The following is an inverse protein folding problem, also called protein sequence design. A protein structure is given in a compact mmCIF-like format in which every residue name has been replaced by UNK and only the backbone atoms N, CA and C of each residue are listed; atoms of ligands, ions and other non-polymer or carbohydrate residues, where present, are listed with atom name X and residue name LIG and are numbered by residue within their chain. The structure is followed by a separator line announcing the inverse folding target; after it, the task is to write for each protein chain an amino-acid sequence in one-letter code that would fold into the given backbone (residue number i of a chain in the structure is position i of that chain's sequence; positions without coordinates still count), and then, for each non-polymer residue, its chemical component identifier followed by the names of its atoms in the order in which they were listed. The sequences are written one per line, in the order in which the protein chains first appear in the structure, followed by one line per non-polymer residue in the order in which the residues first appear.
data_IF_343801413308
#
_entry.id   IF_343801413308
#
_cell.length_a   1.000
_cell.length_b   1.000
_cell.length_c   1.000
_cell.angle_alpha   90.00
_cell.angle_beta   90.00
_cell.angle_gamma   90.00
#
_symmetry.space_group_name_H-M   'P 1'
#
loop_
_entity.id
_entity.type
_entity.pdbx_description
1 polymer ?
#
# COMPACT_ATOMS: atom_id res chain seq x y z
N UNK A 1 -2.00 14.97 38.84
CA UNK A 1 -2.82 13.38 38.06
C UNK A 1 -3.39 14.30 36.88
N UNK A 2 -4.16 15.13 36.83
CA UNK A 2 -5.31 15.26 35.49
C UNK A 2 -3.98 15.69 34.13
N UNK A 3 -3.20 16.30 34.59
CA UNK A 3 -2.44 16.89 33.36
C UNK A 3 -1.52 15.60 32.84
N UNK A 4 -1.24 15.12 33.29
CA UNK A 4 -0.57 13.41 32.85
C UNK A 4 -1.58 12.40 32.05
N UNK A 5 -3.20 12.57 32.88
CA UNK A 5 -4.27 12.15 32.51
C UNK A 5 -4.60 12.42 30.66
N UNK A 6 -4.78 14.04 30.59
CA UNK A 6 -4.84 14.79 29.19
C UNK A 6 -4.01 14.17 28.28
N UNK A 7 -2.67 13.99 28.71
CA UNK A 7 -1.41 13.78 28.05
C UNK A 7 -1.57 12.50 27.58
N UNK A 8 -1.99 11.27 28.13
CA UNK A 8 -1.89 10.17 27.69
C UNK A 8 -3.41 9.75 26.85
N UNK A 9 -4.44 10.45 26.96
CA UNK A 9 -5.53 10.02 25.90
C UNK A 9 -5.11 10.98 25.07
N UNK A 10 -4.48 12.21 24.49
CA UNK A 10 -4.07 12.39 23.18
C UNK A 10 -2.84 11.96 22.64
N UNK A 11 -2.20 11.10 23.38
CA UNK A 11 -0.99 10.23 22.74
C UNK A 11 -2.06 8.51 22.18
N UNK A 12 -2.82 8.31 23.12
CA UNK A 12 -3.69 7.01 22.79
C UNK A 12 -4.41 7.61 21.14
N UNK A 13 -4.93 8.52 21.32
CA UNK A 13 -5.97 9.49 19.83
C UNK A 13 -4.54 9.63 18.65
N UNK A 14 -3.32 9.96 19.39
CA UNK A 14 -2.62 10.16 18.17
C UNK A 14 -2.26 8.55 17.68
N UNK A 15 -2.02 7.76 18.41
CA UNK A 15 -1.76 6.27 18.07
C UNK A 15 -2.52 5.82 17.02
N UNK A 16 -4.30 6.02 17.74
CA UNK A 16 -5.27 5.54 16.49
C UNK A 16 -5.41 5.70 15.50
N UNK A 17 -4.73 7.59 15.36
CA UNK A 17 -4.75 8.06 13.85
C UNK A 17 -3.70 6.93 12.75
N UNK A 18 -2.96 7.38 13.79
CA UNK A 18 -0.99 6.37 12.90
C UNK A 18 -1.16 4.86 12.33
N UNK A 19 -2.42 4.29 13.12
CA UNK A 19 -2.94 2.79 13.40
C UNK A 19 -3.30 3.12 12.10
N UNK A 20 -4.48 3.69 11.93
CA UNK A 20 -5.48 4.25 10.53
C UNK A 20 -4.92 4.58 9.44
N UNK A 21 -3.75 5.25 9.56
CA UNK A 21 -3.50 5.49 7.97
C UNK A 21 -2.09 4.13 7.56
N UNK A 22 -1.90 3.39 8.67
CA UNK A 22 -0.77 2.26 8.19
C UNK A 22 -1.87 1.36 7.66
N UNK A 23 -3.37 1.09 8.12
CA UNK A 23 -4.00 0.49 7.66
C UNK A 23 -4.59 0.88 6.25
N UNK A 24 -4.69 1.97 5.67
CA UNK A 24 -5.12 2.53 4.65
C UNK A 24 -3.78 2.70 3.44
N UNK A 25 -2.74 2.91 3.93
CA UNK A 25 -1.36 2.11 3.26
C UNK A 25 -1.59 1.06 2.80
N UNK A 26 -1.91 -0.15 3.68
CA UNK A 26 -1.32 -1.11 3.23
C UNK A 26 -2.73 -1.91 2.38
N UNK A 27 -4.09 -1.59 2.57
CA UNK A 27 -4.75 -1.55 1.64
C UNK A 27 -4.92 -0.97 0.32
N UNK A 28 -4.04 0.12 -0.12
CA UNK A 28 -3.15 0.56 -1.37
C UNK A 28 -2.69 0.10 -1.84
N UNK A 29 -1.31 -0.55 -1.32
CA UNK A 29 -0.18 -1.29 -1.66
C UNK A 29 -1.44 -2.39 -2.91
N UNK A 30 -1.43 -3.28 -1.86
CA UNK A 30 -2.17 -4.14 -2.05
C UNK A 30 -3.39 -4.36 -3.16
N UNK A 31 -3.56 -2.84 -3.63
CA UNK A 31 -4.78 -2.74 -4.51
C UNK A 31 -3.94 -2.26 -5.72
N UNK A 32 -2.49 -1.40 -5.54
CA UNK A 32 -1.64 -1.25 -6.31
C UNK A 32 -0.86 -2.88 -6.98
N UNK A 33 -0.47 -3.92 -6.19
CA UNK A 33 0.01 -4.66 -6.61
C UNK A 33 -1.04 -5.92 -7.34
N UNK A 34 -2.42 -5.59 -7.09
CA UNK A 34 -3.45 -6.51 -7.90
C UNK A 34 -3.55 -5.97 -9.12
N UNK A 35 -2.98 -4.30 -9.51
CA UNK A 35 -3.27 -4.04 -10.67
C UNK A 35 -1.76 -4.40 -11.35
N UNK A 36 -0.60 -4.51 -10.60
CA UNK A 36 0.27 -5.08 -11.42
C UNK A 36 0.04 -6.36 -12.18
N UNK A 37 -0.39 -7.21 -11.65
CA UNK A 37 -0.79 -8.69 -11.64
C UNK A 37 -1.40 -8.78 -12.73
N UNK A 38 -2.75 -7.74 -12.71
CA UNK A 38 -3.63 -7.86 -13.96
C UNK A 38 -3.17 -7.09 -15.20
N UNK A 39 -1.82 -6.11 -14.75
CA UNK A 39 -1.16 -5.86 -16.11
C UNK A 39 -0.25 -6.83 -16.82
N UNK A 40 0.49 -7.26 -16.02
CA UNK A 40 1.36 -8.93 -16.73
C UNK A 40 0.56 -9.77 -17.27
N UNK A 41 -0.45 -10.06 -16.52
CA UNK A 41 -1.45 -11.29 -16.91
C UNK A 41 -2.59 -10.81 -18.07
N UNK A 42 -2.47 -10.26 -17.96
CA UNK A 42 -4.34 -9.45 -19.07
C UNK A 42 -3.59 -8.77 -20.24
N UNK A 43 -2.58 -7.63 -19.65
CA UNK A 43 -2.51 -6.43 -20.73
C UNK A 43 -1.73 -6.78 -20.86
N UNK A 44 -0.64 -7.25 -21.10
CA UNK A 44 0.94 -7.30 -21.50
C UNK A 44 0.74 -8.65 -23.16
N UNK A 45 -0.07 -9.79 -22.91
CA UNK A 45 -0.41 -10.76 -23.37
C UNK A 45 -0.99 -9.98 -24.83
N UNK A 46 -2.20 -9.29 -24.80
CA UNK A 46 -2.95 -8.28 -25.27
C UNK A 46 -2.28 -7.46 -26.13
N UNK A 47 -1.49 -7.13 -26.05
CA UNK A 47 -0.47 -6.03 -26.55
C UNK A 47 0.25 -6.82 -27.46
N UNK A 48 1.30 -7.92 -26.89
CA UNK A 48 1.99 -8.47 -27.79
C UNK A 48 0.50 -8.68 -29.08
N UNK A 49 0.06 -9.18 -28.93
CA UNK A 49 -1.06 -9.99 -29.84
C UNK A 49 -1.35 -8.93 -30.71
N UNK A 50 -2.05 -7.58 -30.14
CA UNK A 50 -2.28 -6.52 -30.90
C UNK A 50 -1.30 -6.10 -32.21
N UNK A 51 0.03 -6.52 -31.29
CA UNK A 51 1.58 -6.13 -31.92
C UNK A 51 1.63 -6.99 -33.17
N UNK A 52 1.34 -8.39 -33.13
CA UNK A 52 1.32 -9.46 -34.18
C UNK A 52 0.64 -8.69 -35.42
N UNK A 53 -0.36 -8.48 -34.68
CA UNK A 53 -1.58 -8.44 -35.89
C UNK A 53 -1.33 -6.82 -36.66
N UNK A 54 -1.36 -5.91 -36.13
CA UNK A 54 -0.82 -4.62 -36.84
C UNK A 54 0.52 -4.33 -37.13
N UNK A 55 1.68 -5.33 -37.29
CA UNK A 55 3.19 -5.13 -37.55
C UNK A 55 3.53 -4.38 -36.70
N UNK A 56 3.41 -4.00 -35.66
CA UNK A 56 3.99 -3.15 -34.57
C UNK A 56 4.93 -3.62 -33.66
N UNK A 57 5.74 -2.84 -33.16
CA UNK A 57 6.49 -3.47 -31.70
C UNK A 57 6.45 -2.51 -30.48
N UNK A 58 5.01 -1.54 -30.67
CA UNK A 58 5.07 -0.88 -29.31
C UNK A 58 5.32 -1.78 -27.80
N UNK A 59 6.28 -1.60 -26.89
CA UNK A 59 6.32 -1.72 -25.81
C UNK A 59 5.55 -0.90 -24.83
N UNK A 60 4.58 -1.51 -23.92
CA UNK A 60 4.37 -0.88 -22.46
C UNK A 60 5.32 -1.15 -21.33
N UNK A 61 5.63 -0.33 -20.76
CA UNK A 61 5.65 0.29 -19.75
C UNK A 61 6.10 -1.12 -18.33
N UNK A 62 6.91 -1.96 -18.11
CA UNK A 62 7.03 -2.81 -16.93
C UNK A 62 6.49 -2.20 -15.34
N UNK A 63 5.63 -2.75 -14.84
CA UNK A 63 5.17 -2.38 -13.75
C UNK A 63 5.85 -3.17 -12.92
N UNK A 64 6.24 -2.76 -11.33
CA UNK A 64 6.96 -3.37 -10.53
C UNK A 64 6.05 -3.68 -9.15
N UNK A 65 5.92 -4.66 -8.42
CA UNK A 65 5.32 -4.85 -7.19
C UNK A 65 5.63 -3.83 -6.23
N UNK A 66 5.31 -3.43 -4.97
CA UNK A 66 5.69 -2.65 -4.15
C UNK A 66 5.68 -3.66 -3.58
N UNK A 67 7.39 -3.96 -3.05
CA UNK A 67 7.42 -5.34 -1.33
C UNK A 67 7.63 -4.47 -0.21
N UNK A 68 7.47 -3.44 0.21
CA UNK A 68 7.60 -2.42 1.12
C UNK A 68 5.87 -2.51 2.15
N UNK A 69 5.71 -2.88 3.20
CA UNK A 69 4.75 -2.90 4.07
C UNK A 69 4.63 -1.47 4.86
N UNK A 70 3.75 -0.80 5.61
CA UNK A 70 3.66 -0.20 6.05
C UNK A 70 4.16 -0.51 7.71
N UNK A 71 4.63 -0.05 8.32
CA UNK A 71 5.27 -0.34 9.49
C UNK A 71 4.08 -0.41 10.81
N UNK A 72 4.31 -1.89 11.46
CA UNK A 72 3.01 -1.56 12.40
C UNK A 72 3.80 -1.06 13.41
N UNK A 73 2.49 -0.51 14.64
CA UNK A 73 2.95 0.62 15.24
C UNK A 73 3.37 -0.70 16.96
N UNK A 74 4.25 -1.04 17.34
CA UNK A 74 4.29 -2.14 18.21
C UNK A 74 4.22 -1.52 19.40
N UNK A 75 2.94 -1.95 20.03
CA UNK A 75 2.11 -1.53 21.09
C UNK A 75 2.80 -2.07 22.32
N UNK A 76 3.77 -1.03 23.07
CA UNK A 76 4.44 -0.48 24.10
C UNK A 76 4.40 0.73 24.47
N UNK A 77 3.36 1.47 25.60
CA UNK A 77 4.01 2.54 26.67
C UNK A 77 2.81 1.44 27.20
N UNK A 78 3.19 0.42 28.38
CA UNK A 78 3.02 -0.23 29.29
C UNK A 78 3.16 1.06 30.22
N UNK A 79 2.35 1.96 30.24
CA UNK A 79 2.67 2.83 31.92
C UNK A 79 1.98 2.41 33.18
N UNK A 80 2.85 1.68 33.43
CA UNK A 80 2.90 1.42 35.01
C UNK A 80 2.35 2.18 35.70
#
# INVERSE_FOLDING_TARGET
MEVTEDLAERIDTFIGHVEGIGKGLQSSINSYNKTVGSYNRRLLPAQEKLNELKGSNENFLEMKDIEDSPREIQEKLKTE
#
